data_IF_731347647511
#
_entry.id   IF_731347647511
#
_cell.length_a   1.000
_cell.length_b   1.000
_cell.length_c   1.000
_cell.angle_alpha   90.00
_cell.angle_beta   90.00
_cell.angle_gamma   90.00
#
_symmetry.space_group_name_H-M   'P 1'
#
loop_
_entity.id
_entity.type
_entity.pdbx_description
1 polymer ?
#
# COMPACT_ATOMS: atom_id res chain seq x y z
N UNK A 1 6.09 -7.91 7.79
CA UNK A 1 5.42 -6.51 7.83
C UNK A 1 4.95 -6.35 6.26
N UNK A 2 3.27 -5.98 7.30
CA UNK A 2 2.44 -5.79 5.74
C UNK A 2 2.37 -3.95 5.99
N UNK A 3 3.23 -3.73 4.58
CA UNK A 3 3.27 -2.12 4.70
C UNK A 3 1.69 -1.53 4.70
N UNK A 4 1.20 -2.30 4.28
CA UNK A 4 -1.05 -1.94 3.91
C UNK A 4 -1.50 -1.50 5.12
N UNK A 5 -1.02 -2.77 6.25
CA UNK A 5 -1.40 -2.94 8.04
C UNK A 5 -0.91 -1.48 8.29
N UNK A 6 0.16 -1.42 8.52
CA UNK A 6 0.68 0.09 9.13
C UNK A 6 -0.03 1.52 8.61
N UNK A 7 -0.25 1.21 7.22
CA UNK A 7 -1.23 2.67 6.67
C UNK A 7 -2.26 2.64 6.88
N UNK A 8 -3.32 1.85 7.20
CA UNK A 8 -4.44 1.59 7.46
C UNK A 8 -4.41 1.65 9.20
N UNK A 9 -3.86 0.82 10.07
CA UNK A 9 -3.56 1.61 11.37
C UNK A 9 -3.40 2.82 11.62
N UNK A 10 -2.10 3.35 10.63
CA UNK A 10 -1.93 4.76 10.74
C UNK A 10 -2.92 6.04 10.70
N UNK A 11 -3.99 5.58 9.70
CA UNK A 11 -5.45 6.59 8.90
C UNK A 11 -6.06 6.51 10.32
N UNK A 12 -6.43 4.95 11.06
CA UNK A 12 -7.21 5.00 11.80
C UNK A 12 -6.51 5.72 13.21
N UNK A 13 -5.21 5.57 13.78
CA UNK A 13 -5.07 6.23 14.62
C UNK A 13 -5.12 8.05 14.58
N UNK A 14 -5.08 8.22 13.69
CA UNK A 14 -5.42 9.79 13.17
C UNK A 14 -6.53 10.19 13.44
N UNK A 15 -7.78 9.42 12.84
CA UNK A 15 -8.56 9.42 12.89
C UNK A 15 -9.52 9.37 14.22
N UNK A 16 -8.93 8.17 14.98
CA UNK A 16 -9.73 8.31 16.36
C UNK A 16 -8.77 9.26 17.00
N UNK A 17 -7.62 9.66 16.80
CA UNK A 17 -7.21 11.06 17.88
C UNK A 17 -8.04 11.94 17.85
N UNK A 18 -8.50 12.28 16.21
CA UNK A 18 -9.30 13.67 16.05
C UNK A 18 -10.68 13.12 16.49
N UNK A 19 -11.32 12.06 16.68
CA UNK A 19 -12.67 12.15 17.22
C UNK A 19 -12.88 12.04 18.84
N UNK A 20 -11.80 11.67 19.24
CA UNK A 20 -11.70 11.82 20.72
C UNK A 20 -10.89 13.27 21.49
N UNK A 21 -10.70 14.41 20.50
CA UNK A 21 -10.37 15.81 20.43
C UNK A 21 -8.82 15.91 21.22
N UNK A 22 -7.93 14.86 20.86
CA UNK A 22 -6.74 14.50 21.72
C UNK A 22 -5.75 15.54 20.91
N UNK A 23 -5.14 16.71 21.98
CA UNK A 23 -3.83 17.79 21.59
C UNK A 23 -2.54 16.97 21.21
N UNK A 24 -2.02 16.50 19.98
CA UNK A 24 -0.85 15.96 19.61
C UNK A 24 -0.93 14.49 19.92
N UNK A 25 -1.77 14.18 18.95
CA UNK A 25 -2.05 12.72 18.69
C UNK A 25 -0.61 11.75 18.24
N UNK A 26 0.53 11.95 18.98
CA UNK A 26 1.87 11.45 18.61
C UNK A 26 2.03 9.69 19.28
N UNK A 27 0.71 9.73 20.75
CA UNK A 27 0.99 8.73 21.39
C UNK A 27 -0.02 7.46 20.74
N UNK A 28 -1.15 8.45 20.39
CA UNK A 28 -1.91 6.84 19.36
C UNK A 28 -1.49 6.75 17.96
N UNK A 29 -0.96 7.69 17.55
CA UNK A 29 -0.04 6.99 16.11
C UNK A 29 0.77 6.29 16.70
N UNK A 30 2.32 6.64 17.26
CA UNK A 30 2.87 5.28 17.38
C UNK A 30 2.56 4.24 18.03
N UNK A 31 1.23 3.77 18.73
CA UNK A 31 0.36 2.72 18.98
C UNK A 31 -0.20 1.79 18.01
N UNK A 32 -0.88 2.79 16.86
CA UNK A 32 -1.10 2.14 15.47
C UNK A 32 0.03 1.97 14.67
N UNK A 33 0.93 2.38 14.58
CA UNK A 33 2.07 1.51 14.14
C UNK A 33 2.70 0.36 14.70
N UNK A 34 2.61 0.96 15.95
CA UNK A 34 2.83 -0.45 16.76
C UNK A 34 2.01 -1.70 16.55
N UNK A 35 0.52 -1.52 16.78
CA UNK A 35 -0.20 -2.20 16.47
C UNK A 35 -0.55 -3.41 14.97
N UNK A 36 0.38 -2.46 13.62
CA UNK A 36 0.39 -3.06 12.35
C UNK A 36 2.18 -3.66 12.41
N UNK A 37 2.71 -3.30 13.13
CA UNK A 37 3.86 -4.16 13.90
C UNK A 37 3.82 -5.35 14.31
N UNK A 38 3.01 -5.62 15.25
CA UNK A 38 2.59 -6.73 15.62
C UNK A 38 1.27 -7.80 15.58
N UNK A 39 0.12 -6.97 15.22
CA UNK A 39 -1.07 -7.82 15.06
C UNK A 39 -1.33 -7.42 13.21
N UNK A 40 -1.14 -8.77 12.06
CA UNK A 40 -1.98 -8.61 11.02
C UNK A 40 -3.66 -8.56 11.37
N UNK A 41 -3.84 -8.41 12.28
CA UNK A 41 -5.77 -8.90 12.34
C UNK A 41 -5.99 -7.46 13.00
N UNK A 42 -6.48 -6.56 11.69
CA UNK A 42 -7.10 -5.31 11.55
C UNK A 42 -8.48 -5.34 12.70
N UNK A 43 -9.15 -5.57 13.08
CA UNK A 43 -10.07 -5.75 13.88
C UNK A 43 -9.51 -5.55 15.32
N UNK A 44 -8.38 -6.24 15.83
CA UNK A 44 -7.68 -6.31 16.98
C UNK A 44 -6.40 -4.90 16.91
N UNK A 45 -6.04 -4.59 15.82
CA UNK A 45 -5.45 -3.29 15.96
C UNK A 45 -6.32 -1.84 15.85
N UNK A 46 -7.18 -2.24 15.27
CA UNK A 46 -8.20 -0.94 15.50
C UNK A 46 -8.85 -0.92 16.56
N UNK A 47 -8.73 -2.12 17.89
CA UNK A 47 -9.75 -1.80 19.25
C UNK A 47 -8.36 -0.98 20.00
N UNK A 48 -7.21 -1.91 20.18
CA UNK A 48 -6.09 -1.24 20.36
C UNK A 48 -6.05 0.15 20.12
N UNK A 49 -6.28 0.76 18.97
CA UNK A 49 -5.82 1.98 18.65
C UNK A 49 -6.73 2.69 19.13
N UNK A 50 -7.93 2.43 19.27
CA UNK A 50 -9.54 3.12 19.60
C UNK A 50 -9.21 3.07 21.43
N UNK A 51 -8.94 2.11 21.82
CA UNK A 51 -8.68 2.11 23.12
C UNK A 51 -7.70 3.29 23.86
N UNK A 52 -6.89 3.31 23.08
CA UNK A 52 -5.61 4.22 23.45
C UNK A 52 -6.14 5.46 23.15
N UNK A 53 -6.88 5.69 22.07
CA UNK A 53 -6.99 7.26 21.72
C UNK A 53 -8.30 7.91 22.96
N UNK A 54 -9.19 7.02 23.12
CA UNK A 54 -10.26 7.08 24.44
C UNK A 54 -9.61 7.45 25.70
N UNK A 55 -8.48 7.16 26.17
CA UNK A 55 -8.04 7.02 27.18
C UNK A 55 -7.05 8.07 27.18
N UNK A 56 -6.54 8.73 26.08
CA UNK A 56 -5.79 9.76 25.92
C UNK A 56 -6.56 11.26 25.47
N UNK A 57 -7.45 10.72 25.04
CA UNK A 57 -8.82 12.00 25.05
C UNK A 57 -9.78 12.19 26.31
N UNK A 58 -9.73 11.29 27.40
CA UNK A 58 -10.14 11.42 28.27
C UNK A 58 -9.10 12.25 29.36
N UNK A 59 -7.97 11.75 29.49
CA UNK A 59 -6.58 12.60 30.17
C UNK A 59 -6.42 13.78 29.82
N UNK A 60 -7.08 14.29 28.51
CA UNK A 60 -6.63 15.66 27.97
C UNK A 60 -7.74 16.39 28.44
N UNK A 61 -9.04 16.04 28.92
CA UNK A 61 -9.95 17.02 29.51
C UNK A 61 -9.82 17.12 30.49
N UNK A 62 -9.53 15.65 31.38
CA UNK A 62 -9.14 16.11 32.93
C UNK A 62 -8.16 17.09 33.43
N UNK A 63 -7.42 16.98 32.58
CA UNK A 63 -6.33 18.63 32.51
C UNK A 63 -7.12 20.01 32.75
N UNK A 64 -7.50 20.02 31.94
CA UNK A 64 -8.51 21.51 31.86
C UNK A 64 -8.87 21.73 33.21
N UNK A 65 -9.22 20.95 34.30
CA UNK A 65 -9.90 21.41 35.49
C UNK A 65 -9.31 21.91 36.88
N UNK A 66 -7.79 22.52 37.00
CA UNK A 66 -6.86 22.50 37.84
C UNK A 66 -6.23 23.45 37.71
N UNK A 67 -6.84 24.59 36.88
CA UNK A 67 -6.06 25.90 37.16
C UNK A 67 -6.38 26.42 38.74
N UNK A 68 -5.69 25.97 39.57
CA UNK A 68 -5.34 26.21 41.04
C UNK A 68 -5.07 27.63 40.85
N UNK A 69 -5.46 28.79 41.26
CA UNK A 69 -4.70 30.23 41.13
C UNK A 69 -4.96 30.49 43.16
N UNK A 70 -4.17 29.99 43.20
CA UNK A 70 -3.76 30.40 44.60
C UNK A 70 -3.03 31.51 45.57
N UNK A 71 -3.45 32.66 45.40
CA UNK A 71 -2.19 33.82 46.08
C UNK A 71 -3.20 34.00 47.76
N UNK A 72 -2.28 33.32 48.80
CA UNK A 72 -2.09 34.33 49.88
C UNK A 72 -3.09 34.67 50.72
N UNK A 73 -3.44 34.03 51.89
CA UNK A 73 -3.84 34.75 53.11
C UNK A 73 -4.97 35.21 53.26
N UNK A 74 -5.77 35.08 53.91
CA UNK A 74 -6.73 36.36 55.47
C UNK A 74 -7.84 35.64 55.53
N UNK A 75 -8.30 34.72 56.49
CA UNK A 75 -9.87 34.30 57.01
C UNK A 75 -10.64 35.77 56.92
N UNK A 76 -11.91 35.55 56.73
CA UNK A 76 -13.21 35.93 57.35
C UNK A 76 -14.60 35.88 56.65
N UNK A 77 -15.58 35.59 57.61
CA UNK A 77 -16.72 34.94 56.48
C UNK A 77 -17.78 36.14 56.22
N UNK A 78 -18.65 35.68 54.85
CA UNK A 78 -20.01 35.96 54.46
C UNK A 78 -20.33 34.97 53.40
N UNK A 79 -21.69 34.76 54.21
CA UNK A 79 -23.08 34.37 52.83
C UNK A 79 -24.26 35.76 53.26
N UNK A 80 -25.11 35.57 52.42
CA UNK A 80 -25.16 35.47 51.42
C UNK A 80 -25.97 36.54 50.45
N UNK A 81 -26.21 36.16 49.16
CA UNK A 81 -27.58 36.18 48.90
C UNK A 81 -27.80 35.65 47.08
N UNK A 82 -29.07 34.43 47.70
CA UNK A 82 -29.15 33.96 46.52
C UNK A 82 -29.22 34.20 45.09
N UNK A 83 -28.74 33.77 43.73
CA UNK A 83 -28.77 34.29 42.25
C UNK A 83 -29.18 33.06 41.38
N UNK A 84 -30.00 32.87 40.82
CA UNK A 84 -31.58 31.72 40.00
C UNK A 84 -30.74 31.32 39.75
N UNK A 85 -30.97 29.50 39.36
CA UNK A 85 -30.19 28.72 38.82
C UNK A 85 -29.96 29.06 37.14
N UNK A 86 -29.42 28.54 36.55
CA UNK A 86 -29.15 27.57 35.53
C UNK A 86 -28.49 26.97 35.37
N UNK A 87 -28.72 24.98 35.67
CA UNK A 87 -28.24 24.25 35.16
C UNK A 87 -27.61 24.26 33.74
N UNK A 88 -26.64 23.92 33.77
CA UNK A 88 -26.01 23.69 32.12
C UNK A 88 -27.51 22.07 31.77
N UNK A 89 -28.58 22.73 30.75
CA UNK A 89 -29.39 21.60 29.83
C UNK A 89 -28.14 20.70 29.41
N UNK A 90 -29.06 19.37 29.55
CA UNK A 90 -28.41 18.32 28.93
C UNK A 90 -28.14 18.42 27.78
N UNK A 91 -27.35 18.18 26.79
CA UNK A 91 -27.19 18.19 25.72
C UNK A 91 -28.31 17.87 25.22
N UNK A 92 -28.80 18.53 23.88
CA UNK A 92 -29.88 17.79 23.06
C UNK A 92 -29.56 16.62 22.41
N UNK A 93 -30.06 15.91 22.81
CA UNK A 93 -30.29 14.01 21.82
C UNK A 93 -30.36 14.34 20.37
N UNK A 94 -29.60 15.34 19.99
CA UNK A 94 -29.34 14.97 18.41
C UNK A 94 -29.79 13.16 18.42
N UNK A 95 -30.67 12.82 17.40
CA UNK A 95 -30.96 11.18 17.33
C UNK A 95 -29.51 9.94 17.17
N UNK A 96 -29.33 9.82 17.66
CA UNK A 96 -28.06 9.10 17.98
C UNK A 96 -28.37 7.94 17.14
N UNK A 97 -27.83 8.12 15.72
CA UNK A 97 -28.03 7.04 14.95
C UNK A 97 -27.18 5.89 15.55
N UNK A 98 -27.96 4.49 16.37
CA UNK A 98 -27.49 4.43 17.33
C UNK A 98 -26.99 2.33 16.13
N UNK A 99 -26.16 3.00 15.32
CA UNK A 99 -25.80 1.64 14.57
C UNK A 99 -25.49 0.59 15.26
N UNK A 100 -25.96 -0.44 14.88
CA UNK A 100 -26.23 -1.54 15.79
C UNK A 100 -25.04 -2.42 15.84
N UNK A 101 -24.43 -2.89 16.49
CA UNK A 101 -23.23 -3.92 16.27
C UNK A 101 -23.03 -5.18 15.16
N UNK A 102 -25.03 -5.33 14.86
CA UNK A 102 -25.12 -6.25 13.59
C UNK A 102 -25.06 -5.66 12.44
N UNK A 103 -25.43 -4.28 12.50
CA UNK A 103 -25.69 -3.58 11.20
C UNK A 103 -23.92 -3.03 10.96
N UNK A 104 -23.02 -3.11 11.85
CA UNK A 104 -21.82 -3.37 11.63
C UNK A 104 -21.04 -4.52 11.00
N UNK A 105 -21.78 -5.44 11.69
CA UNK A 105 -20.81 -7.02 11.23
C UNK A 105 -21.59 -7.50 10.07
N UNK A 106 -22.66 -7.08 9.29
CA UNK A 106 -23.73 -6.91 8.03
C UNK A 106 -22.63 -6.44 7.09
N UNK A 107 -22.21 -5.21 7.06
CA UNK A 107 -21.40 -4.25 6.47
C UNK A 107 -20.07 -4.51 6.50
N UNK A 108 -19.10 -5.00 7.44
CA UNK A 108 -18.35 -5.97 7.18
C UNK A 108 -18.04 -7.24 6.71
N UNK A 109 -19.26 -8.04 6.61
CA UNK A 109 -18.94 -9.01 5.71
C UNK A 109 -19.58 -8.93 4.78
N UNK A 110 -20.36 -7.97 4.11
CA UNK A 110 -20.45 -7.73 2.49
C UNK A 110 -19.48 -7.10 2.14
N UNK A 111 -18.97 -6.17 2.83
CA UNK A 111 -17.75 -5.54 2.41
C UNK A 111 -16.20 -6.58 2.23
N UNK A 112 -16.27 -7.45 2.85
CA UNK A 112 -15.33 -8.69 2.70
C UNK A 112 -15.53 -9.87 1.85
N UNK A 113 -16.96 -9.73 1.47
CA UNK A 113 -17.35 -10.48 0.25
C UNK A 113 -16.99 -9.98 -0.76
N UNK A 114 -16.95 -8.34 -1.15
CA UNK A 114 -16.87 -7.51 -2.24
C UNK A 114 -15.04 -7.32 -2.49
N UNK A 115 -14.66 -7.47 -1.39
CA UNK A 115 -13.40 -7.47 -1.54
C UNK A 115 -12.79 -9.31 -1.87
N UNK A 116 -13.15 -10.19 -1.54
CA UNK A 116 -12.94 -11.65 -2.02
C UNK A 116 -13.70 -11.60 -3.48
N UNK A 117 -13.89 -11.47 -4.29
CA UNK A 117 -14.76 -11.39 -5.31
C UNK A 117 -13.89 -10.19 -5.84
N UNK A 118 -12.96 -8.87 -6.00
CA UNK A 118 -12.48 -8.28 -6.36
C UNK A 118 -10.72 -8.82 -6.54
N UNK A 119 -11.04 -9.35 -5.45
CA UNK A 119 -9.46 -10.23 -5.08
C UNK A 119 -9.17 -11.43 -6.91
N UNK A 120 -10.05 -11.79 -6.66
CA UNK A 120 -10.37 -13.49 -7.88
C UNK A 120 -10.72 -12.87 -8.82
N UNK A 121 -11.22 -11.57 -9.23
CA UNK A 121 -11.09 -11.12 -10.42
C UNK A 121 -9.86 -10.45 -11.14
N UNK A 122 -8.95 -9.97 -10.03
CA UNK A 122 -7.71 -9.08 -10.34
C UNK A 122 -6.62 -10.50 -10.73
N UNK A 123 -6.69 -11.36 -9.23
CA UNK A 123 -6.07 -12.84 -9.86
C UNK A 123 -6.40 -13.35 -11.03
N UNK A 124 -7.59 -13.67 -11.16
CA UNK A 124 -8.09 -13.97 -12.71
C UNK A 124 -7.79 -13.51 -13.87
N UNK A 125 -7.64 -12.23 -13.83
CA UNK A 125 -6.94 -11.03 -15.07
C UNK A 125 -5.19 -11.45 -14.90
N UNK A 126 -4.62 -11.08 -14.16
CA UNK A 126 -3.15 -11.67 -13.38
C UNK A 126 -2.61 -12.99 -14.52
N UNK A 127 -3.70 -13.90 -13.76
CA UNK A 127 -3.67 -15.24 -14.58
C UNK A 127 -3.69 -15.17 -16.19
N UNK A 128 -4.84 -14.72 -16.60
CA UNK A 128 -4.78 -14.68 -18.14
C UNK A 128 -3.49 -13.57 -18.68
N UNK A 129 -3.07 -13.00 -17.87
CA UNK A 129 -2.11 -12.30 -18.70
C UNK A 129 -0.51 -12.88 -18.96
N UNK A 130 0.12 -13.31 -17.35
CA UNK A 130 0.77 -14.74 -17.33
C UNK A 130 0.51 -15.32 -18.28
N UNK A 131 -0.77 -16.08 -18.94
CA UNK A 131 -0.13 -17.16 -19.96
C UNK A 131 -0.36 -16.82 -21.53
N UNK A 132 -0.71 -15.39 -21.50
CA UNK A 132 -0.24 -14.49 -22.82
C UNK A 132 0.86 -14.06 -23.31
N UNK A 133 2.07 -13.49 -21.90
CA UNK A 133 3.34 -13.18 -21.97
C UNK A 133 4.07 -14.50 -22.28
N UNK A 134 3.88 -16.14 -21.79
CA UNK A 134 4.48 -16.96 -21.78
C UNK A 134 4.25 -17.74 -23.32
N UNK A 135 2.98 -17.22 -23.75
CA UNK A 135 2.81 -17.51 -25.34
C UNK A 135 3.50 -16.82 -26.39
N UNK A 136 3.99 -15.35 -25.94
CA UNK A 136 4.65 -14.36 -26.47
C UNK A 136 6.26 -14.83 -26.76
N UNK A 137 6.40 -14.92 -24.88
CA UNK A 137 7.93 -15.30 -25.01
C UNK A 137 8.08 -16.93 -25.93
N UNK A 138 7.37 -17.79 -26.05
CA UNK A 138 7.70 -18.73 -27.13
C UNK A 138 7.59 -18.57 -28.37
N UNK A 139 6.34 -17.66 -29.03
CA UNK A 139 6.78 -17.08 -30.79
C UNK A 139 7.66 -16.39 -30.15
N UNK A 140 8.33 -15.50 -30.12
CA UNK A 140 9.72 -14.45 -29.75
C UNK A 140 10.75 -15.98 -29.86
N UNK A 141 10.77 -16.54 -28.97
CA UNK A 141 11.98 -17.53 -28.91
C UNK A 141 11.75 -19.17 -30.48
N UNK A 142 10.78 -19.22 -31.13
CA UNK A 142 10.59 -19.37 -32.50
C UNK A 142 11.35 -18.39 -33.46
N UNK A 143 10.61 -17.32 -33.34
CA UNK A 143 11.36 -15.98 -34.56
C UNK A 143 12.65 -15.92 -34.38
N UNK A 144 13.51 -16.65 -33.36
CA UNK A 144 14.87 -15.65 -32.66
C UNK A 144 15.48 -16.99 -33.55
N UNK A 145 14.89 -18.23 -33.24
CA UNK A 145 15.73 -19.87 -33.94
C UNK A 145 15.76 -19.61 -35.47
N UNK A 146 14.44 -19.29 -36.16
CA UNK A 146 14.44 -18.73 -37.31
C UNK A 146 15.45 -17.95 -38.08
N UNK A 147 15.61 -17.05 -37.33
CA UNK A 147 15.95 -15.47 -37.89
C UNK A 147 18.24 -16.22 -37.59
N UNK A 148 18.18 -16.81 -36.43
CA UNK A 148 19.46 -17.27 -36.62
C UNK A 148 19.81 -18.91 -37.82
N UNK A 149 19.18 -19.21 -37.56
CA UNK A 149 18.91 -20.32 -39.25
C UNK A 149 19.18 -19.70 -39.90
N UNK A 150 18.36 -18.52 -40.53
CA UNK A 150 18.72 -17.17 -41.67
C UNK A 150 20.30 -16.79 -41.75
N UNK A 151 20.32 -16.01 -40.99
CA UNK A 151 21.67 -15.95 -40.42
C UNK A 151 23.13 -17.23 -40.93
N UNK A 152 22.76 -18.20 -40.26
CA UNK A 152 24.01 -19.43 -40.33
C UNK A 152 23.68 -19.78 -42.04
N UNK A 153 22.68 -19.74 -42.63
CA UNK A 153 22.48 -20.28 -44.52
C UNK A 153 23.24 -18.88 -45.15
N UNK A 154 23.05 -17.59 -44.85
CA UNK A 154 23.89 -16.61 -45.14
C UNK A 154 25.10 -16.67 -45.12
N UNK A 155 25.50 -17.15 -43.81
CA UNK A 155 26.67 -17.29 -43.44
C UNK A 155 27.52 -18.01 -44.48
N UNK A 156 27.21 -19.05 -44.66
CA UNK A 156 27.57 -20.40 -45.39
C UNK A 156 27.69 -20.20 -46.78
N UNK A 157 26.41 -19.33 -47.33
CA UNK A 157 26.23 -19.00 -48.65
C UNK A 157 27.37 -18.31 -49.37
N UNK A 158 27.95 -17.51 -48.07
CA UNK A 158 29.02 -15.96 -48.55
C UNK A 158 30.54 -16.61 -48.23
N UNK A 159 30.50 -17.63 -47.62
CA UNK A 159 31.89 -18.80 -48.13
C UNK A 159 31.85 -19.37 -49.25
N UNK A 160 30.80 -19.84 -49.58
CA UNK A 160 31.09 -21.12 -50.91
C UNK A 160 31.42 -19.76 -52.12
N UNK A 161 30.94 -19.05 -51.98
CA UNK A 161 31.22 -17.39 -53.50
C UNK A 161 32.76 -17.35 -52.86
N UNK A 162 33.87 -17.97 -52.56
CA UNK A 162 35.28 -17.34 -52.36
C UNK A 162 36.58 -18.36 -52.69
N UNK A 163 35.65 -19.07 -53.42
CA UNK A 163 36.87 -19.96 -53.89
C UNK A 163 37.35 -19.44 -55.35
N UNK A 164 38.18 -18.91 -55.15
CA UNK A 164 39.47 -18.75 -56.03
C UNK A 164 39.27 -18.25 -57.68
N UNK A 165 39.69 -17.95 -58.39
CA UNK A 165 39.70 -17.62 -59.98
C UNK A 165 40.41 -18.23 -60.51
N UNK A 166 40.22 -19.66 -60.90
CA UNK A 166 40.75 -20.44 -62.18
C UNK A 166 41.64 -19.47 -62.97
N UNK A 167 43.03 -20.40 -62.10
CA UNK A 167 44.30 -19.85 -63.27
C UNK A 167 44.42 -20.23 -64.63
N UNK A 168 44.57 -19.30 -65.62
CA UNK A 168 44.31 -19.45 -67.11
C UNK A 168 45.54 -20.15 -67.28
N UNK A 169 45.56 -21.13 -67.40
CA UNK A 169 46.96 -22.02 -68.31
C UNK A 169 47.54 -21.28 -69.39
N UNK A 170 48.42 -20.64 -68.89
CA UNK A 170 49.28 -20.09 -70.08
C UNK A 170 50.58 -21.33 -70.46
N UNK A 171 50.31 -21.72 -71.99
CA UNK A 171 50.96 -22.65 -72.62
C UNK A 171 51.92 -21.62 -73.13
N UNK A 172 53.36 -21.52 -72.88
CA UNK A 172 54.30 -21.00 -73.42
C UNK A 172 54.94 -22.57 -74.54
N UNK A 173 54.48 -21.84 -75.47
CA UNK A 173 55.07 -22.14 -76.69
C UNK A 173 56.84 -20.97 -76.77
N UNK A 174 57.78 -21.91 -76.23
CA UNK A 174 59.00 -21.51 -76.96
C UNK A 174 59.35 -22.15 -78.20
N UNK A 175 59.93 -20.95 -79.09
CA UNK A 175 60.07 -21.18 -80.35
C UNK A 175 61.96 -20.67 -79.82
N UNK A 176 62.90 -22.08 -79.51
CA UNK A 176 64.40 -21.38 -80.42
C UNK A 176 64.88 -22.02 -81.62
N UNK A 177 64.95 -20.76 -82.05
CA UNK A 177 65.68 -20.79 -83.32
C UNK A 177 67.16 -21.37 -83.17
N UNK A 178 67.62 -22.20 -84.04
CA UNK A 178 69.21 -22.27 -84.20
C UNK A 178 69.49 -21.67 -85.50
N UNK A 179 70.83 -20.90 -85.43
CA UNK A 179 71.51 -20.26 -86.85
C UNK A 179 71.31 -20.82 -88.38
#
# INVERSE_FOLDING_TARGET
MNPFNLLINYFIANSRASYYNIPGNKEVTNTGILAGMISENPLLSYLIIDNKAKIEGENSHAATTEAVIIPVTHSTPSLPPTGTGTLPNPPKEQPVNVITLEAVRNEITASNKNLEETILKELSGLKAKIESFDKDKIAINESIAKIEKRLDEVAKANQAGNTKPVEPDVKTQSKTNPK
#
